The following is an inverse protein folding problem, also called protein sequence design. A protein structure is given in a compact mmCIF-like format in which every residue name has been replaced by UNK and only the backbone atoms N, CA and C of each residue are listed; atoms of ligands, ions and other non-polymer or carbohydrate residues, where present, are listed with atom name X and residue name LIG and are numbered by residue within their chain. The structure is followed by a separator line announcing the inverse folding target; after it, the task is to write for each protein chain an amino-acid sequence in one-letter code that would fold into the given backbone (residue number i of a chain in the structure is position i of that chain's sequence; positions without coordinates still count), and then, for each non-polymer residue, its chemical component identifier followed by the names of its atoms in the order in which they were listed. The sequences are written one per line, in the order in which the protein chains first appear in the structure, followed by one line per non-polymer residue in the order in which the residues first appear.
data_IF_003275650864
#
_entry.id   IF_003275650864
#
_cell.length_a   1.000
_cell.length_b   1.000
_cell.length_c   1.000
_cell.angle_alpha   90.00
_cell.angle_beta   90.00
_cell.angle_gamma   90.00
#
_symmetry.space_group_name_H-M   'P 1'
#
loop_
_entity.id
_entity.type
_entity.pdbx_description
1 polymer ?
#
# COMPACT_ATOMS: atom_id res chain seq x y z
N UNK A 1 24.62 -1.83 9.48
CA UNK A 1 24.42 -2.45 8.24
C UNK A 1 23.11 -2.61 7.79
N UNK A 2 23.00 -2.95 6.30
CA UNK A 2 21.50 -3.77 6.41
C UNK A 2 21.76 -4.98 6.56
N UNK A 3 20.51 -5.49 7.86
CA UNK A 3 20.40 -6.84 7.50
C UNK A 3 19.96 -7.55 6.11
N UNK A 4 20.76 -9.12 6.12
CA UNK A 4 20.59 -9.46 4.77
C UNK A 4 19.03 -10.02 4.70
N UNK A 5 18.64 -10.12 3.41
CA UNK A 5 17.53 -10.80 3.53
C UNK A 5 17.60 -12.64 3.52
N UNK A 6 16.75 -13.43 4.21
CA UNK A 6 16.77 -14.64 4.22
C UNK A 6 15.53 -15.28 2.92
N UNK A 7 15.82 -15.78 1.98
CA UNK A 7 15.03 -16.24 0.64
C UNK A 7 14.47 -17.47 1.52
N UNK A 8 13.06 -17.71 1.69
CA UNK A 8 12.48 -18.69 2.43
C UNK A 8 11.99 -19.55 0.93
N UNK A 9 11.40 -18.62 -0.08
CA UNK A 9 11.54 -19.37 -1.72
C UNK A 9 11.30 -19.02 -2.55
N UNK A 10 11.46 -19.78 -3.61
CA UNK A 10 11.21 -18.80 -5.10
C UNK A 10 10.97 -19.67 -5.95
N UNK A 11 10.30 -19.07 -7.22
CA UNK A 11 9.22 -19.96 -7.67
C UNK A 11 9.71 -19.05 -9.45
N UNK A 12 9.55 -20.43 -10.28
CA UNK A 12 9.67 -19.44 -11.84
C UNK A 12 8.06 -19.09 -12.26
N UNK A 13 8.33 -18.00 -12.68
CA UNK A 13 6.61 -17.00 -13.01
C UNK A 13 6.66 -16.30 -13.86
N UNK A 14 6.28 -16.71 -15.00
CA UNK A 14 5.88 -15.47 -16.02
C UNK A 14 7.33 -15.63 -16.70
N UNK A 15 8.67 -16.04 -16.54
CA UNK A 15 9.99 -15.50 -17.45
C UNK A 15 10.58 -15.11 -16.23
N UNK A 16 10.00 -14.38 -15.30
CA UNK A 16 10.54 -13.81 -13.86
C UNK A 16 10.55 -14.82 -12.75
N UNK A 17 10.60 -14.44 -11.30
CA UNK A 17 10.44 -14.82 -10.45
C UNK A 17 10.19 -14.56 -9.20
N UNK A 18 8.99 -15.14 -8.47
CA UNK A 18 8.50 -15.04 -7.00
C UNK A 18 9.25 -15.31 -5.90
N UNK A 19 9.43 -14.47 -5.31
CA UNK A 19 10.20 -14.71 -4.22
C UNK A 19 9.61 -14.57 -2.86
N UNK A 20 9.41 -14.93 -1.99
CA UNK A 20 9.41 -14.76 -0.14
C UNK A 20 10.00 -14.89 0.25
N UNK A 21 10.05 -13.60 1.50
CA UNK A 21 11.61 -13.67 2.16
C UNK A 21 10.95 -13.00 3.59
N UNK A 22 12.12 -13.13 4.45
CA UNK A 22 11.99 -12.97 5.75
C UNK A 22 13.41 -12.42 6.10
N UNK A 23 13.58 -11.26 6.91
CA UNK A 23 14.55 -10.23 7.59
C UNK A 23 13.74 -10.29 9.09
N UNK A 24 14.97 -9.79 9.71
CA UNK A 24 14.99 -9.12 11.00
C UNK A 24 14.91 -7.52 11.13
N UNK A 25 13.77 -7.09 11.25
CA UNK A 25 13.60 -5.78 11.09
C UNK A 25 13.64 -5.20 12.68
N UNK A 26 14.54 -4.19 12.25
CA UNK A 26 15.11 -3.20 13.49
C UNK A 26 13.93 -2.49 13.65
N UNK A 27 13.01 -1.69 12.83
CA UNK A 27 12.09 -0.85 13.02
C UNK A 27 10.83 -1.74 13.99
N UNK A 28 10.60 -2.61 13.59
CA UNK A 28 9.50 -3.79 14.52
C UNK A 28 10.11 -4.01 15.80
N UNK A 29 11.61 -4.93 15.48
CA UNK A 29 12.48 -5.39 16.73
C UNK A 29 11.53 -6.97 16.39
N UNK A 30 11.28 -7.58 15.19
CA UNK A 30 10.82 -8.63 15.24
C UNK A 30 11.02 -9.12 13.65
N UNK A 31 10.97 -10.45 13.50
CA UNK A 31 10.90 -11.03 12.13
C UNK A 31 9.89 -10.43 11.49
N UNK A 32 9.90 -9.98 9.88
CA UNK A 32 8.77 -9.31 9.36
C UNK A 32 9.09 -10.33 7.70
N UNK A 33 7.91 -10.70 7.36
CA UNK A 33 7.87 -11.09 6.00
C UNK A 33 7.50 -10.40 4.97
N UNK A 34 8.06 -10.35 3.83
CA UNK A 34 7.31 -9.73 2.57
C UNK A 34 8.06 -10.60 1.32
N UNK A 35 7.07 -9.90 0.03
CA UNK A 35 7.27 -11.12 -1.34
C UNK A 35 7.41 -10.21 -1.89
N UNK A 36 8.56 -10.56 -3.14
CA UNK A 36 8.81 -9.62 -4.41
C UNK A 36 8.80 -11.02 -5.38
N UNK A 37 8.16 -10.33 -6.65
CA UNK A 37 8.12 -10.28 -7.93
C UNK A 37 9.03 -9.44 -8.62
N UNK A 38 10.01 -10.04 -8.99
CA UNK A 38 11.13 -10.07 -10.07
C UNK A 38 10.90 -10.23 -11.84
N UNK A 39 10.36 -9.29 -12.60
CA UNK A 39 10.28 -9.91 -14.02
C UNK A 39 11.38 -10.25 -14.35
N UNK A 40 11.20 -10.19 -15.93
CA UNK A 40 12.59 -10.82 -16.91
C UNK A 40 13.59 -10.22 -17.04
N UNK A 41 13.11 -8.74 -17.21
CA UNK A 41 13.67 -7.32 -17.33
C UNK A 41 14.48 -6.86 -16.73
N UNK A 42 14.68 -7.47 -14.73
CA UNK A 42 15.27 -7.35 -13.57
C UNK A 42 16.79 -7.99 -13.88
N UNK A 43 16.95 -9.01 -14.30
CA UNK A 43 18.09 -9.77 -14.95
C UNK A 43 19.35 -8.89 -15.91
N UNK A 44 19.08 -7.61 -16.18
CA UNK A 44 19.40 -6.72 -16.91
C UNK A 44 19.62 -5.75 -16.55
N UNK A 45 19.02 -5.22 -15.33
CA UNK A 45 19.02 -4.13 -14.31
C UNK A 45 18.15 -3.94 -13.41
N UNK A 46 18.06 -2.97 -12.85
CA UNK A 46 17.21 -2.49 -11.87
C UNK A 46 15.62 -1.71 -12.67
N UNK A 47 14.73 -2.62 -12.36
CA UNK A 47 13.53 -2.05 -12.59
C UNK A 47 12.37 -1.23 -11.99
N UNK A 48 11.76 -0.33 -11.73
CA UNK A 48 10.59 0.52 -11.60
C UNK A 48 10.05 -0.81 -10.93
N UNK A 49 9.28 -0.58 -9.30
CA UNK A 49 8.28 -1.51 -8.94
C UNK A 49 6.92 -0.62 -8.47
N UNK A 50 5.71 -1.62 -8.16
CA UNK A 50 4.56 -1.02 -8.01
C UNK A 50 4.46 -1.95 -5.70
N UNK A 51 4.78 -1.07 -5.46
CA UNK A 51 3.99 -1.65 -3.68
C UNK A 51 2.80 -1.85 -3.45
N UNK A 52 2.31 -2.82 -3.31
CA UNK A 52 0.80 -3.43 -3.06
C UNK A 52 0.56 -3.50 -1.62
N UNK A 53 -0.35 -2.99 -1.22
CA UNK A 53 -0.61 -2.96 0.17
C UNK A 53 -2.06 -3.76 0.89
N UNK A 54 -1.47 -5.52 1.15
CA UNK A 54 -2.87 -5.77 1.40
C UNK A 54 -3.96 -5.37 2.19
N UNK A 55 -5.08 -5.86 2.29
CA UNK A 55 -6.28 -5.56 3.26
C UNK A 55 -6.24 -6.27 4.83
N UNK A 56 -7.21 -6.09 5.49
CA UNK A 56 -7.20 -7.08 6.78
C UNK A 56 -6.78 -8.37 6.67
N UNK A 57 -6.61 -8.94 7.46
CA UNK A 57 -6.32 -10.43 7.81
C UNK A 57 -5.24 -11.59 6.67
N UNK A 58 -4.84 -10.44 5.83
CA UNK A 58 -3.89 -10.58 4.58
C UNK A 58 -2.74 -10.81 5.18
N UNK A 59 -1.58 -11.63 4.48
CA UNK A 59 -0.20 -11.53 4.75
C UNK A 59 0.43 -10.88 3.22
N UNK A 60 1.65 -11.34 3.19
CA UNK A 60 2.48 -10.97 2.05
C UNK A 60 2.23 -11.99 0.93
N UNK A 61 1.90 -12.62 1.39
CA UNK A 61 1.38 -13.84 0.72
C UNK A 61 0.06 -13.75 -0.76
N UNK A 62 -1.16 -12.85 0.37
CA UNK A 62 -2.49 -12.79 -0.63
C UNK A 62 -2.33 -12.51 -1.81
N UNK A 63 -1.73 -11.04 -2.01
CA UNK A 63 -1.86 -10.65 -3.25
C UNK A 63 -0.77 -10.92 -4.51
N UNK A 64 0.22 -11.70 -4.11
CA UNK A 64 0.81 -12.66 -5.23
C UNK A 64 0.20 -13.26 -5.45
N UNK A 65 -0.88 -14.69 -4.76
CA UNK A 65 -1.22 -16.11 -5.24
C UNK A 65 -2.64 -15.39 -5.86
N UNK A 66 -3.45 -14.50 -4.92
CA UNK A 66 -4.80 -14.56 -5.74
C UNK A 66 -5.36 -12.99 -7.14
N UNK A 67 -4.21 -11.95 -6.56
CA UNK A 67 -4.31 -11.08 -7.73
C UNK A 67 -4.00 -11.06 -9.19
N UNK A 68 -3.66 -11.99 -9.80
CA UNK A 68 -3.09 -12.43 -10.84
C UNK A 68 -2.47 -11.52 -11.63
N UNK A 69 -1.19 -10.36 -10.76
CA UNK A 69 -0.47 -9.71 -11.39
C UNK A 69 0.73 -9.97 -12.29
N UNK A 70 1.55 -10.94 -11.89
CA UNK A 70 2.64 -11.33 -12.01
C UNK A 70 2.83 -10.92 -13.89
N UNK A 71 1.56 -11.74 -14.77
CA UNK A 71 1.86 -11.88 -16.00
C UNK A 71 2.44 -10.51 -16.76
N UNK A 72 1.08 -9.72 -16.19
CA UNK A 72 1.27 -8.51 -16.90
C UNK A 72 2.20 -6.94 -16.56
N UNK A 73 2.83 -7.78 -14.95
CA UNK A 73 4.35 -7.35 -14.71
C UNK A 73 5.00 -7.89 -15.59
N UNK A 74 5.35 -8.71 -15.98
CA UNK A 74 6.09 -9.45 -16.74
C UNK A 74 6.66 -8.56 -17.95
N UNK A 75 5.03 -8.44 -18.41
CA UNK A 75 5.05 -8.15 -20.16
C UNK A 75 5.49 -6.55 -19.99
N UNK A 76 4.97 -5.51 -18.41
CA UNK A 76 5.48 -4.18 -18.44
C UNK A 76 6.73 -3.84 -18.44
N UNK A 77 7.64 -5.10 -17.56
CA UNK A 77 8.71 -5.24 -16.85
C UNK A 77 8.91 -4.43 -15.22
N UNK A 78 7.36 -4.60 -14.55
CA UNK A 78 7.15 -3.73 -13.09
C UNK A 78 8.02 -5.23 -12.25
N UNK A 79 8.74 -4.64 -11.41
CA UNK A 79 8.60 -5.36 -9.70
C UNK A 79 7.26 -4.96 -9.18
N UNK A 80 6.94 -6.15 -8.46
CA UNK A 80 5.67 -6.06 -7.39
C UNK A 80 6.22 -6.56 -5.98
N UNK A 81 6.11 -5.50 -5.33
CA UNK A 81 6.51 -5.64 -3.72
C UNK A 81 5.47 -5.78 -2.56
N UNK A 82 5.29 -6.71 -1.91
CA UNK A 82 4.12 -6.78 -1.00
C UNK A 82 4.69 -6.80 0.44
N UNK A 83 4.64 -5.99 1.60
CA UNK A 83 4.86 -6.42 2.86
C UNK A 83 4.11 -7.50 3.64
N UNK A 84 4.30 -7.85 4.65
CA UNK A 84 2.78 -8.06 5.73
C UNK A 84 1.97 -7.07 6.45
N UNK A 85 0.75 -7.58 6.69
CA UNK A 85 0.30 -6.32 6.78
C UNK A 85 0.40 -5.98 8.59
N UNK A 86 1.50 -7.07 9.28
CA UNK A 86 1.22 -6.26 10.58
C UNK A 86 2.74 -6.85 10.83
N UNK A 87 3.26 -6.47 12.17
CA UNK A 87 4.20 -7.64 13.14
C UNK A 87 3.63 -9.00 13.55
N UNK A 88 3.82 -9.65 13.92
CA UNK A 88 3.22 -11.12 14.29
C UNK A 88 4.41 -12.39 14.93
N UNK A 89 3.53 -12.49 16.20
CA UNK A 89 4.32 -12.78 17.33
C UNK A 89 5.20 -11.89 18.35
N UNK A 90 4.58 -10.50 18.71
CA UNK A 90 5.07 -9.59 19.64
C UNK A 90 4.92 -10.03 20.70
N UNK A 91 3.94 -11.06 21.22
CA UNK A 91 3.51 -11.47 22.38
C UNK A 91 3.02 -10.44 23.41
N UNK A 92 2.07 -9.48 22.48
CA UNK A 92 1.46 -8.36 22.68
C UNK A 92 -0.20 -9.10 23.60
N UNK A 93 -0.46 -8.69 25.00
CA UNK A 93 -2.03 -9.16 24.80
C UNK A 93 -3.05 -8.55 24.08
N UNK A 94 -4.10 -9.29 23.57
CA UNK A 94 -5.00 -9.32 22.55
C UNK A 94 -4.84 -9.15 21.53
N UNK A 95 -3.40 -9.13 20.81
CA UNK A 95 -2.77 -8.79 19.19
C UNK A 95 -3.84 -9.59 18.11
N UNK A 96 -4.35 -10.82 19.11
CA UNK A 96 -4.82 -11.68 18.03
C UNK A 96 -6.39 -12.21 18.71
N UNK A 97 -6.67 -11.27 19.05
CA UNK A 97 -8.17 -11.37 19.97
C UNK A 97 -9.30 -10.54 18.92
N UNK A 98 -9.29 -9.93 17.88
CA UNK A 98 -9.37 -9.82 16.60
C UNK A 98 -9.34 -9.74 15.78
N UNK A 99 -9.71 -9.61 14.40
CA UNK A 99 -9.51 -10.03 13.12
C UNK A 99 -9.32 -8.54 12.42
N UNK A 100 -9.80 -7.74 12.91
CA UNK A 100 -9.60 -6.09 12.45
C UNK A 100 -8.95 -5.13 13.53
N UNK A 101 -8.14 -5.74 14.88
CA UNK A 101 -7.11 -4.58 15.00
C UNK A 101 -6.03 -6.24 15.67
N UNK A 102 -5.07 -5.14 15.59
CA UNK A 102 -3.91 -6.19 15.83
C UNK A 102 -3.18 -7.30 14.96
N UNK A 103 -2.85 -8.03 14.96
CA UNK A 103 -2.50 -9.30 13.71
C UNK A 103 -3.04 -9.06 13.03
N UNK A 104 -2.48 -8.88 11.19
CA UNK A 104 -3.28 -8.72 10.07
C UNK A 104 -4.26 -7.20 10.21
N UNK A 105 -3.94 -6.17 10.94
CA UNK A 105 -4.86 -4.97 10.73
C UNK A 105 -4.05 -4.29 11.45
N UNK A 106 -2.47 -4.04 10.61
CA UNK A 106 -1.50 -2.69 11.42
C UNK A 106 -2.22 -1.04 10.66
N UNK A 107 -2.98 -1.24 10.12
CA UNK A 107 -3.32 -0.03 9.27
C UNK A 107 -1.91 1.27 8.47
N UNK A 108 -0.96 0.62 8.41
CA UNK A 108 0.48 1.27 7.93
C UNK A 108 0.58 2.65 8.85
N UNK A 109 0.16 2.68 9.59
CA UNK A 109 0.71 3.37 10.26
C UNK A 109 1.97 3.10 11.76
N UNK A 110 2.45 4.14 12.41
CA UNK A 110 3.13 4.04 13.23
C UNK A 110 2.04 4.06 15.01
N UNK A 111 1.91 3.11 15.65
CA UNK A 111 1.22 3.17 16.86
C UNK A 111 2.05 4.24 18.01
N UNK A 112 1.37 4.74 18.38
CA UNK A 112 1.90 6.01 19.93
C UNK A 112 1.56 5.77 21.17
N UNK A 113 0.47 4.32 20.95
CA UNK A 113 0.06 4.01 22.43
C UNK A 113 0.90 2.68 22.52
N UNK A 114 0.89 2.36 24.46
CA UNK A 114 1.17 1.31 25.24
C UNK A 114 -0.10 0.25 24.56
N UNK A 115 0.59 -0.80 24.62
CA UNK A 115 1.72 -2.15 24.55
C UNK A 115 2.09 -2.09 22.79
N UNK A 116 1.41 -1.42 22.07
CA UNK A 116 1.33 -1.51 20.31
C UNK A 116 2.65 -0.32 20.18
N UNK A 117 2.98 0.81 20.62
CA UNK A 117 4.06 1.48 20.08
C UNK A 117 5.28 0.95 19.71
N UNK A 118 5.84 -0.41 20.20
CA UNK A 118 6.71 -1.05 20.38
C UNK A 118 7.30 -1.57 18.87
N UNK A 119 5.83 -2.37 18.68
CA UNK A 119 6.16 -3.24 17.20
C UNK A 119 5.31 -2.45 15.79
N UNK A 120 3.84 -2.38 16.38
CA UNK A 120 3.25 -1.32 15.08
C UNK A 120 4.06 -0.55 14.73
N UNK A 121 4.57 0.00 13.88
CA UNK A 121 5.37 0.91 13.19
C UNK A 121 5.55 0.36 11.49
N UNK A 122 4.38 0.28 11.08
CA UNK A 122 4.60 -0.13 9.61
C UNK A 122 4.76 0.83 8.88
N UNK A 123 4.42 2.04 9.15
CA UNK A 123 4.74 3.17 8.30
C UNK A 123 6.13 3.63 8.12
N UNK A 124 7.18 3.53 9.10
CA UNK A 124 8.34 3.81 9.17
C UNK A 124 9.16 2.38 8.88
N UNK A 125 8.60 1.27 8.86
CA UNK A 125 9.25 -0.08 8.42
C UNK A 125 8.98 -0.11 7.62
N UNK A 126 8.37 0.37 6.22
CA UNK A 126 8.20 0.46 4.83
C UNK A 126 9.27 1.13 4.30
N UNK A 127 8.75 2.69 5.10
CA UNK A 127 9.36 3.91 3.97
C UNK A 127 11.16 3.70 4.53
N UNK A 128 11.36 3.85 6.34
CA UNK A 128 12.81 3.72 6.22
C UNK A 128 13.50 2.86 6.34
N UNK A 129 12.62 1.44 6.30
CA UNK A 129 13.52 0.58 6.40
C UNK A 129 13.51 -0.59 4.86
N UNK A 130 12.05 -1.35 4.85
CA UNK A 130 11.47 -2.44 4.01
C UNK A 130 12.17 -1.94 2.67
N UNK A 131 11.61 -0.94 2.00
CA UNK A 131 11.80 -0.25 0.52
C UNK A 131 13.30 0.32 0.34
N UNK A 132 14.01 1.20 1.18
CA UNK A 132 15.54 1.40 0.77
C UNK A 132 16.18 0.07 1.25
N UNK A 133 16.02 -0.69 1.59
CA UNK A 133 17.07 -2.23 2.02
C UNK A 133 16.51 -2.92 0.34
N UNK A 134 15.22 -3.06 -0.12
CA UNK A 134 14.61 -3.70 -1.56
C UNK A 134 15.72 -3.33 -2.39
N UNK A 135 15.71 -1.95 -2.78
CA UNK A 135 16.29 -1.41 -3.48
C UNK A 135 17.81 -1.35 -3.67
N UNK A 136 18.55 -1.91 -2.18
CA UNK A 136 19.98 -1.90 -1.74
C UNK A 136 20.12 -3.59 -2.38
N UNK A 137 19.22 -4.26 -1.64
CA UNK A 137 19.89 -5.69 -2.30
C UNK A 137 18.76 -6.43 -3.40
N UNK A 138 17.96 -5.81 -4.05
CA UNK A 138 17.21 -6.74 -5.42
C UNK A 138 17.39 -5.24 -6.68
N UNK A 139 17.43 -6.20 -7.70
CA UNK A 139 16.97 -5.42 -8.72
C UNK A 139 15.82 -4.72 -9.27
N UNK A 140 16.03 -3.44 -8.04
CA UNK A 140 14.81 -3.04 -8.06
C UNK A 140 15.57 -1.35 -8.40
N UNK A 141 14.82 -0.63 -8.90
CA UNK A 141 15.05 1.25 -9.22
C UNK A 141 14.15 1.85 -7.66
N UNK A 142 14.83 2.25 -6.88
CA UNK A 142 14.26 2.74 -5.36
C UNK A 142 13.69 4.21 -6.03
N UNK A 143 14.35 4.55 -7.26
CA UNK A 143 13.48 6.11 -7.44
C UNK A 143 11.81 6.44 -8.46
N UNK A 144 11.80 4.90 -8.68
CA UNK A 144 10.67 4.85 -9.60
C UNK A 144 9.47 3.90 -9.26
N UNK A 145 9.13 4.40 -8.05
CA UNK A 145 8.47 3.34 -7.29
C UNK A 145 6.68 3.66 -7.42
N UNK A 146 6.08 3.19 -7.70
CA UNK A 146 4.08 2.82 -7.54
C UNK A 146 3.58 2.84 -6.43
N UNK A 147 2.59 3.25 -5.82
CA UNK A 147 2.13 2.56 -4.39
C UNK A 147 0.58 2.33 -5.09
N UNK A 148 -0.44 1.26 -4.24
CA UNK A 148 -1.14 0.89 -4.32
C UNK A 148 -2.25 -0.44 -3.19
N UNK A 149 -2.89 -0.34 -3.34
CA UNK A 149 -3.43 -1.51 -2.07
C UNK A 149 -5.08 -1.40 -2.20
N UNK A 150 -5.33 -2.76 -1.54
CA UNK A 150 -7.21 -3.07 -1.52
C UNK A 150 -7.39 -2.60 0.25
N UNK A 151 -8.65 -2.09 0.26
CA UNK A 151 -8.94 -1.90 1.58
C UNK A 151 -8.43 -1.15 2.82
N UNK A 152 -8.08 -1.84 4.02
CA UNK A 152 -7.21 -0.99 4.82
C UNK A 152 -5.78 -0.76 4.02
N UNK A 153 -5.12 -1.89 3.25
CA UNK A 153 -4.13 -1.42 2.11
C UNK A 153 -4.36 -0.20 1.35
N UNK A 154 -5.56 -0.43 0.89
CA UNK A 154 -6.12 0.74 0.05
C UNK A 154 -5.60 2.15 0.81
N UNK A 155 -6.42 2.35 2.10
CA UNK A 155 -6.17 3.49 3.11
C UNK A 155 -4.62 3.67 3.08
N UNK A 156 -3.78 2.61 3.73
CA UNK A 156 -2.56 2.98 3.74
C UNK A 156 -1.57 3.57 2.51
N UNK A 157 -2.38 3.42 1.21
CA UNK A 157 -1.72 3.45 0.27
C UNK A 157 -1.87 4.68 -0.22
N UNK A 158 -3.19 5.12 0.25
CA UNK A 158 -3.17 6.95 -0.31
C UNK A 158 -2.92 7.48 1.00
N UNK A 159 -2.97 7.14 2.17
CA UNK A 159 -2.20 7.77 3.42
C UNK A 159 -0.91 8.30 2.99
N UNK A 160 0.02 7.07 2.81
CA UNK A 160 1.31 7.19 2.86
C UNK A 160 1.87 7.69 1.69
N UNK A 161 1.23 7.90 0.76
CA UNK A 161 1.49 8.56 -1.16
C UNK A 161 1.12 10.29 -0.27
N UNK A 162 0.12 10.56 0.34
CA UNK A 162 -0.23 12.22 0.39
C UNK A 162 0.41 12.74 1.54
N UNK A 163 0.92 11.46 2.76
CA UNK A 163 2.20 12.18 3.56
C UNK A 163 3.22 12.51 3.05
N UNK A 164 3.70 11.81 2.23
CA UNK A 164 5.26 11.42 1.77
C UNK A 164 5.30 11.87 0.47
N UNK A 165 5.08 12.93 0.05
CA UNK A 165 5.03 13.50 -1.26
C UNK A 165 6.25 13.47 -2.40
N UNK A 166 6.22 12.95 -3.25
CA UNK A 166 7.71 12.74 -3.93
C UNK A 166 8.12 11.08 -4.17
N UNK A 167 7.53 10.56 -2.72
CA UNK A 167 8.08 9.15 -2.54
C UNK A 167 7.58 8.42 -3.31
N UNK A 168 6.33 8.16 -4.03
CA UNK A 168 5.71 7.63 -4.58
C UNK A 168 5.47 8.07 -6.08
N UNK A 169 5.71 7.79 -7.35
CA UNK A 169 5.51 8.53 -8.64
C UNK A 169 3.99 8.79 -8.68
N UNK A 170 3.12 6.93 -9.03
CA UNK A 170 1.97 6.91 -9.36
C UNK A 170 1.02 5.71 -7.85
N UNK A 171 -0.04 6.43 -7.61
CA UNK A 171 -0.78 6.02 -6.70
C UNK A 171 -2.41 5.52 -7.67
N UNK A 172 -2.73 4.56 -6.67
CA UNK A 172 -3.85 3.77 -7.05
C UNK A 172 -4.49 2.79 -5.94
N UNK A 173 -5.88 2.45 -5.62
CA UNK A 173 -6.07 1.82 -4.95
C UNK A 173 -7.56 0.84 -5.03
N UNK A 174 -7.52 -0.28 -4.47
CA UNK A 174 -9.06 -0.65 -4.28
C UNK A 174 -9.97 -0.69 -3.53
N UNK A 175 -11.38 -0.68 -3.72
CA UNK A 175 -12.25 0.07 -2.19
C UNK A 175 -11.62 0.44 -1.43
N UNK A 176 -10.97 1.18 -0.94
CA UNK A 176 -10.09 1.96 0.00
C UNK A 176 -10.85 2.12 1.00
N UNK A 177 -10.37 2.40 2.31
CA UNK A 177 -11.16 3.29 3.47
C UNK A 177 -10.64 4.55 3.40
N UNK A 178 -11.44 5.28 2.40
CA UNK A 178 -11.16 6.89 2.42
C UNK A 178 -10.76 8.01 3.39
N UNK A 179 -11.99 7.19 4.56
CA UNK A 179 -12.26 8.28 5.30
C UNK A 179 -12.17 7.25 7.12
N UNK A 180 -11.30 7.54 7.31
CA UNK A 180 -10.91 6.00 8.46
C UNK A 180 -11.48 6.70 9.70
N UNK A 181 -11.49 8.51 9.78
CA UNK A 181 -11.82 8.98 11.09
C UNK A 181 -13.65 9.24 11.07
N UNK A 182 -14.30 8.75 10.22
CA UNK A 182 -15.55 8.51 9.92
C UNK A 182 -16.26 7.41 9.78
N UNK A 183 -15.91 6.10 10.23
CA UNK A 183 -15.99 4.64 10.06
C UNK A 183 -15.55 3.88 11.28
N UNK A 184 -15.96 2.95 11.68
CA UNK A 184 -16.21 2.16 13.02
C UNK A 184 -14.52 1.19 12.97
N UNK A 185 -13.84 1.11 11.43
CA UNK A 185 -13.21 0.32 11.48
C UNK A 185 -11.40 1.41 12.02
N UNK A 186 -11.76 2.57 11.14
CA UNK A 186 -10.99 3.55 11.90
C UNK A 186 -10.98 4.18 13.27
N UNK A 187 -12.16 4.23 13.82
CA UNK A 187 -12.35 4.38 15.34
C UNK A 187 -11.56 3.42 16.35
N UNK A 188 -12.22 2.25 15.43
CA UNK A 188 -11.34 1.32 16.47
C UNK A 188 -9.77 1.34 16.85
N UNK A 189 -9.32 1.06 15.23
CA UNK A 189 -7.75 0.98 15.24
C UNK A 189 -7.08 2.34 15.44
N UNK A 190 -7.43 3.24 15.43
CA UNK A 190 -7.10 4.97 15.64
C UNK A 190 -7.09 5.06 17.28
N UNK A 191 -8.43 4.69 18.05
CA UNK A 191 -8.43 4.54 19.42
C UNK A 191 -7.15 3.73 20.26
N UNK A 192 -7.12 2.38 19.35
CA UNK A 192 -6.00 1.61 20.16
C UNK A 192 -4.74 1.78 19.91
N UNK A 193 -4.66 2.71 18.57
CA UNK A 193 -2.96 2.50 18.40
C UNK A 193 -2.41 4.08 18.38
N UNK A 194 -3.41 5.20 18.01
CA UNK A 194 -2.92 6.82 18.49
C UNK A 194 -3.60 7.25 19.51
N UNK A 195 -4.70 6.59 20.11
CA UNK A 195 -5.18 6.84 21.23
C UNK A 195 -6.33 8.04 21.04
N UNK A 196 -7.28 8.40 22.47
CA UNK A 196 -8.39 8.98 21.74
C UNK A 196 -8.80 10.30 21.47
N UNK A 197 -7.26 10.91 21.23
CA UNK A 197 -7.12 12.15 20.73
C UNK A 197 -7.26 12.53 19.18
N UNK A 198 -8.50 12.86 18.75
CA UNK A 198 -8.83 12.66 17.06
C UNK A 198 -8.33 13.39 16.82
N UNK A 199 -7.73 14.28 16.96
CA UNK A 199 -6.93 15.43 16.47
C UNK A 199 -5.65 15.17 16.28
N UNK A 200 -4.94 13.94 16.65
CA UNK A 200 -3.75 12.83 16.00
C UNK A 200 -4.12 12.25 15.07
N UNK A 201 -5.66 11.91 14.81
CA UNK A 201 -6.18 11.05 13.56
C UNK A 201 -5.84 11.93 12.55
N UNK A 202 -6.62 13.05 12.01
CA UNK A 202 -6.19 13.40 10.87
C UNK A 202 -5.16 13.28 9.89
N UNK A 203 -3.83 13.32 10.41
CA UNK A 203 -2.96 12.69 9.63
C UNK A 203 -2.85 11.33 8.69
N UNK A 204 -3.44 10.68 9.56
CA UNK A 204 -3.92 8.88 8.97
C UNK A 204 -5.14 8.81 8.00
N UNK A 205 -5.94 10.03 7.77
CA UNK A 205 -6.84 10.03 6.91
C UNK A 205 -7.22 10.63 5.70
N UNK A 206 -7.07 9.61 4.67
CA UNK A 206 -6.45 9.94 3.38
C UNK A 206 -7.81 11.27 2.76
N UNK A 207 -9.17 11.43 3.06
CA UNK A 207 -9.83 12.28 2.64
C UNK A 207 -9.34 14.22 3.46
N UNK A 208 -8.82 14.13 4.37
CA UNK A 208 -8.64 14.74 5.41
C UNK A 208 -7.12 15.96 4.85
N UNK A 209 -6.35 14.77 4.53
CA UNK A 209 -4.73 14.87 4.19
C UNK A 209 -5.27 15.08 2.45
N UNK A 210 -6.37 15.01 1.85
CA UNK A 210 -6.32 15.61 0.33
C UNK A 210 -6.50 16.86 -0.07
N UNK A 211 -7.83 17.24 1.22
CA UNK A 211 -8.10 18.78 1.31
C UNK A 211 -7.00 19.70 1.63
N UNK A 212 -6.03 19.23 2.59
CA UNK A 212 -4.72 20.09 3.02
C UNK A 212 -3.45 20.01 2.32
N UNK A 213 -3.66 19.20 0.91
CA UNK A 213 -2.63 19.32 -0.04
C UNK A 213 -2.65 20.54 -0.60
N UNK A 214 -1.85 21.86 -0.61
CA UNK A 214 -2.03 23.04 -1.49
C UNK A 214 -1.65 22.66 -2.96
N UNK A 215 -1.55 21.86 -3.32
CA UNK A 215 -1.42 21.60 -4.87
C UNK A 215 -2.11 20.17 -5.36
N UNK A 216 -2.70 20.13 -6.17
CA UNK A 216 -2.80 18.39 -6.92
C UNK A 216 -1.89 17.66 -6.66
N UNK A 217 -1.70 16.58 -5.84
CA UNK A 217 -0.08 15.71 -5.46
C UNK A 217 0.01 14.85 -6.79
N UNK A 218 -1.00 14.58 -7.38
CA UNK A 218 -1.02 13.25 -8.42
C UNK A 218 -1.39 13.80 -9.69
N UNK A 219 -0.94 14.86 -10.60
CA UNK A 219 -1.09 15.41 -12.10
C UNK A 219 -1.21 14.11 -13.00
N UNK A 220 -0.97 13.54 -12.72
CA UNK A 220 -1.25 12.14 -13.99
C UNK A 220 -2.67 11.41 -13.53
N UNK A 221 -3.22 11.56 -12.74
CA UNK A 221 -4.50 11.19 -11.80
C UNK A 221 -4.13 9.79 -10.64
N UNK A 222 -5.29 9.58 -9.89
CA UNK A 222 -4.91 8.92 -8.85
C UNK A 222 -5.98 7.82 -9.77
N UNK A 223 -6.24 6.16 -9.57
CA UNK A 223 -6.77 5.55 -10.11
C UNK A 223 -7.47 4.43 -8.72
N UNK A 224 -9.11 4.72 -8.89
CA UNK A 224 -9.53 4.26 -7.30
C UNK A 224 -10.67 2.90 -8.18
N UNK A 225 -10.57 1.99 -7.66
CA UNK A 225 -11.92 1.05 -8.21
C UNK A 225 -12.73 0.56 -7.05
N UNK A 226 -13.65 0.52 -6.99
CA UNK A 226 -14.95 0.39 -6.05
C UNK A 226 -16.56 -0.55 -6.82
N UNK A 227 -16.30 -2.04 -6.06
CA UNK A 227 -17.32 -2.71 -5.95
C UNK A 227 -18.69 -2.40 -5.60
N UNK A 228 -19.88 -2.25 -6.22
CA UNK A 228 -20.74 -1.73 -5.65
C UNK A 228 -22.00 -2.42 -4.81
N UNK A 229 -21.56 -4.18 -4.66
CA UNK A 229 -22.19 -5.24 -3.82
C UNK A 229 -21.27 -5.31 -2.61
N UNK A 230 -20.08 -4.35 -2.36
CA UNK A 230 -19.25 -4.14 -1.29
C UNK A 230 -20.01 -4.59 -0.05
N UNK A 231 -19.99 -5.03 0.80
CA UNK A 231 -20.72 -5.12 2.02
C UNK A 231 -20.56 -4.15 2.54
N UNK A 232 -19.28 -3.85 2.64
CA UNK A 232 -17.88 -2.89 3.71
C UNK A 232 -18.50 -0.98 3.04
N UNK A 233 -19.00 -1.45 2.08
CA UNK A 233 -19.18 0.18 1.28
C UNK A 233 -19.61 1.34 2.24
N UNK A 234 -21.03 0.51 2.78
CA UNK A 234 -22.00 2.15 2.97
C UNK A 234 -21.25 2.28 4.58
N UNK A 235 -20.53 1.61 5.21
CA UNK A 235 -20.34 2.31 6.79
C UNK A 235 -19.04 2.21 6.72
N UNK A 236 -17.88 1.63 5.70
CA UNK A 236 -16.67 1.57 6.01
C UNK A 236 -15.50 2.36 4.98
N UNK A 237 -16.14 2.02 3.77
CA UNK A 237 -15.02 3.07 2.72
C UNK A 237 -15.01 4.21 2.28
N UNK A 238 -16.20 4.95 2.55
CA UNK A 238 -16.45 6.09 2.15
C UNK A 238 -15.66 7.03 0.71
N UNK A 239 -15.69 6.26 -0.38
CA UNK A 239 -14.96 6.87 -1.70
C UNK A 239 -15.38 8.02 -1.74
N UNK A 240 -16.65 8.48 -1.88
CA UNK A 240 -16.88 9.58 -1.84
C UNK A 240 -16.67 10.91 -1.46
N UNK A 241 -16.44 10.81 -0.49
CA UNK A 241 -15.58 12.12 0.44
C UNK A 241 -14.32 11.92 0.03
N UNK A 242 -13.42 11.36 -0.31
CA UNK A 242 -12.33 11.53 -1.10
C UNK A 242 -12.52 12.07 -2.85
N UNK A 243 -13.56 11.17 -3.35
CA UNK A 243 -13.86 11.98 -4.32
C UNK A 243 -14.00 13.62 -4.08
N UNK A 244 -15.05 13.57 -3.25
CA UNK A 244 -14.98 15.33 -3.03
C UNK A 244 -13.71 16.25 -2.47
N UNK A 245 -13.00 15.80 -1.76
CA UNK A 245 -11.84 16.29 -1.28
C UNK A 245 -11.10 16.27 -2.73
N UNK A 246 -10.85 15.46 -3.51
CA UNK A 246 -10.33 15.52 -4.75
C UNK A 246 -10.49 17.01 -5.36
N UNK A 247 -11.95 16.86 -5.86
CA UNK A 247 -12.46 17.64 -6.48
C UNK A 247 -12.38 19.20 -6.12
N UNK A 248 -12.36 19.48 -4.75
CA UNK A 248 -12.01 20.75 -4.25
C UNK A 248 -10.90 21.39 -4.42
N UNK A 249 -9.73 20.44 -4.56
CA UNK A 249 -8.44 21.03 -4.95
C UNK A 249 -7.98 20.53 -6.79
N UNK A 250 -9.16 20.22 -7.26
CA UNK A 250 -8.75 20.13 -8.63
C UNK A 250 -7.68 18.61 -8.66
N UNK A 251 -7.75 18.03 -7.73
CA UNK A 251 -6.78 16.74 -7.79
C UNK A 251 -7.63 15.62 -9.32
N UNK A 252 -6.90 15.17 -9.73
CA UNK A 252 -7.31 14.14 -10.94
C UNK A 252 -7.61 12.95 -10.25
N UNK A 253 -8.89 12.63 -10.42
CA UNK A 253 -9.49 11.00 -9.86
C UNK A 253 -10.48 10.45 -10.80
N UNK A 254 -9.78 9.37 -11.26
CA UNK A 254 -10.37 8.28 -11.89
C UNK A 254 -11.31 7.26 -10.70
N UNK A 255 -12.27 7.56 -10.37
CA UNK A 255 -13.10 6.95 -9.50
C UNK A 255 -14.30 5.67 -10.25
N UNK A 256 -13.90 4.56 -10.54
CA UNK A 256 -14.68 3.42 -11.29
C UNK A 256 -15.35 2.52 -10.64
N UNK A 257 -17.24 2.58 -10.59
CA UNK A 257 -17.61 1.99 -9.73
C UNK A 257 -18.64 0.86 -10.78
N UNK A 258 -18.16 -0.42 -9.60
CA UNK A 258 -18.35 -2.00 -10.63
C UNK A 258 -19.68 -2.30 -10.19
N UNK A 259 -20.82 -2.42 -10.62
CA UNK A 259 -21.79 -3.04 -10.32
C UNK A 259 -21.78 -4.66 -10.37
N UNK A 260 -22.04 -5.56 -9.10
CA UNK A 260 -22.26 -6.89 -9.23
C UNK A 260 -20.95 -7.36 -8.12
N UNK A 261 -19.84 -6.32 -8.56
CA UNK A 261 -18.34 -6.77 -7.24
C UNK A 261 -18.75 -6.44 -5.93
N UNK A 262 -18.08 -7.77 -5.65
CA UNK A 262 -17.89 -7.37 -3.96
C UNK A 262 -16.54 -6.91 -3.54
N UNK A 263 -15.96 -7.33 -2.02
CA UNK A 263 -15.28 -6.56 -1.60
C UNK A 263 -13.82 -7.84 -1.72
N UNK A 264 -13.71 -8.87 -2.69
CA UNK A 264 -13.23 -9.68 -2.55
C UNK A 264 -12.11 -9.67 -3.44
N UNK A 265 -11.21 -10.77 -3.80
CA UNK A 265 -9.83 -11.10 -5.01
C UNK A 265 -10.65 -11.74 -6.14
N UNK A 266 -11.86 -11.61 -6.39
CA UNK A 266 -11.87 -12.13 -7.69
C UNK A 266 -12.22 -10.42 -8.29
N UNK A 267 -12.77 -9.25 -7.45
CA UNK A 267 -12.92 -8.27 -7.94
C UNK A 267 -11.27 -7.60 -8.21
N UNK A 268 -10.57 -7.50 -7.19
CA UNK A 268 -9.28 -7.39 -7.44
C UNK A 268 -8.59 -7.81 -8.79
N UNK A 269 -8.70 -9.00 -8.80
CA UNK A 269 -8.19 -9.41 -9.79
C UNK A 269 -8.63 -9.03 -11.50
N UNK A 270 -10.15 -8.77 -11.49
CA UNK A 270 -10.62 -8.89 -12.15
C UNK A 270 -10.25 -6.98 -12.97
N UNK A 271 -9.70 -6.39 -12.52
CA UNK A 271 -9.29 -4.49 -12.48
C UNK A 271 -7.82 -4.69 -12.48
N UNK A 272 -7.13 -5.44 -11.95
CA UNK A 272 -5.65 -5.49 -11.65
C UNK A 272 -4.92 -4.64 -12.69
N UNK A 273 -4.72 -5.38 -14.03
CA UNK A 273 -4.35 -5.09 -15.20
C UNK A 273 -4.40 -3.79 -15.62
N UNK A 274 -5.76 -3.04 -15.35
CA UNK A 274 -5.41 -1.46 -15.14
C UNK A 274 -5.09 -0.77 -14.14
N UNK A 275 -4.57 -1.23 -13.01
CA UNK A 275 -3.40 -0.59 -12.39
C UNK A 275 -2.54 -0.72 -12.36
N UNK A 276 -1.99 -2.03 -13.33
CA UNK A 276 -0.56 -2.08 -13.43
C UNK A 276 -0.23 -0.94 -15.03
N UNK A 277 -1.22 -0.87 -15.45
CA UNK A 277 -0.79 -0.18 -16.77
C UNK A 277 -1.36 1.30 -16.28
N UNK A 278 -1.58 2.10 -15.31
CA UNK A 278 -1.82 3.45 -14.89
C UNK A 278 -0.39 3.49 -14.06
N UNK A 279 -0.05 2.48 -13.14
CA UNK A 279 1.59 2.88 -12.99
C UNK A 279 2.35 3.07 -14.27
N UNK A 280 2.42 1.67 -15.04
CA UNK A 280 3.73 1.84 -16.41
C UNK A 280 3.77 3.24 -16.79
N UNK A 281 2.54 3.59 -17.12
CA UNK A 281 2.29 5.04 -17.94
C UNK A 281 3.46 6.05 -17.36
N UNK A 282 3.28 5.86 -15.77
CA UNK A 282 3.80 6.92 -14.97
C UNK A 282 5.00 6.86 -14.82
N UNK A 283 5.75 5.31 -14.51
CA UNK A 283 6.74 4.73 -13.81
C UNK A 283 7.69 4.58 -15.15
N UNK A 284 7.56 4.59 -16.50
CA UNK A 284 7.96 4.05 -17.38
C UNK A 284 8.54 5.35 -17.88
N UNK A 285 7.56 6.36 -17.81
CA UNK A 285 7.85 7.66 -19.10
C UNK A 285 9.43 8.30 -18.51
N UNK A 286 9.76 9.09 -19.44
CA UNK A 286 11.12 9.90 -19.12
C UNK A 286 11.23 10.32 -18.10
N UNK A 287 11.96 10.62 -17.59
CA UNK A 287 11.75 11.75 -16.35
C UNK A 287 11.95 13.28 -17.33
N UNK A 288 11.02 13.72 -16.63
CA UNK A 288 10.01 14.93 -17.22
C UNK A 288 11.45 16.29 -16.99
N UNK A 289 11.68 16.68 -17.89
CA UNK A 289 12.87 17.63 -18.44
C UNK A 289 12.89 18.81 -17.08
N UNK A 290 13.16 18.87 -16.16
CA UNK A 290 13.12 19.53 -14.75
C UNK A 290 13.08 21.20 -15.31
N UNK A 291 11.66 21.89 -15.09
CA UNK A 291 11.61 22.84 -15.19
C UNK A 291 12.86 23.88 -14.27
N UNK A 292 13.92 23.37 -14.87
CA UNK A 292 14.69 24.89 -14.05
C UNK A 292 14.47 26.10 -14.14
N UNK A 293 14.45 26.01 -12.66
CA UNK A 293 14.10 27.42 -11.75
C UNK A 293 14.88 28.52 -12.17
N UNK A 294 14.30 29.53 -12.69
CA UNK A 294 15.58 30.49 -13.31
C UNK A 294 14.84 31.97 -12.41
#
# INVERSE_FOLDING_TARGET
MSTPFELLSAHACFGGEQRFYQHASTTIGLPMKFAVYLPPQAQQGPVPAVVYLAGLTCTEETFMVKAGAQRLAAELGLALIAPDTSPRGANVPGEADSWDFGVGAGFYLDATQAPWRTHWRMESYLLDELLPQVAAQLPIDGSRLGITGHSMGGHGALTLALRHPGRFQSLSAFAPICAPTQCPWGDKAFTGYLGPDRSTWIEHDATVLMQHQPVAPYPAGILIDQGLADKFLPDQLHPHLLEAACAAIGQSLTLRRHAGYDHGYYFVQSFMADHLQHHARQLMAPPSAGVSAR
#
